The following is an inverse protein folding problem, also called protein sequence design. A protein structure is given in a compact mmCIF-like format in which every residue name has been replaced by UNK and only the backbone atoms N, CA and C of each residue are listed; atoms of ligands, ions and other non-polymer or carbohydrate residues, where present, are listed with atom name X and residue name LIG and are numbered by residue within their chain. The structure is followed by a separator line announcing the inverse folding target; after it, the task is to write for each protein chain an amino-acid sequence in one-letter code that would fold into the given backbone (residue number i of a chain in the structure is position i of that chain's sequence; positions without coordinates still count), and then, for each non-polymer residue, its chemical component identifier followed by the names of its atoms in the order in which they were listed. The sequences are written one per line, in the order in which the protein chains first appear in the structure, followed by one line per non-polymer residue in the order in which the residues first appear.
data_IF_690535129986
#
_entry.id   IF_690535129986
#
_cell.length_a   1.000
_cell.length_b   1.000
_cell.length_c   1.000
_cell.angle_alpha   90.00
_cell.angle_beta   90.00
_cell.angle_gamma   90.00
#
_symmetry.space_group_name_H-M   'P 1'
#
loop_
_entity.id
_entity.type
_entity.pdbx_description
1 polymer ?
#
# COMPACT_ATOMS: atom_id res chain seq x y z
N UNK A 1 -16.43 -12.77 -7.05
CA UNK A 1 -16.54 -12.16 -5.58
C UNK A 1 -14.98 -12.26 -5.09
N UNK A 2 -14.13 -11.01 -5.29
CA UNK A 2 -12.57 -10.99 -4.46
C UNK A 2 -12.86 -11.52 -3.05
N UNK A 3 -12.22 -12.46 -2.75
CA UNK A 3 -11.96 -13.23 -1.31
C UNK A 3 -11.08 -12.18 -0.67
N UNK A 4 -11.20 -12.54 1.00
CA UNK A 4 -9.70 -11.86 1.83
C UNK A 4 -8.62 -12.23 1.17
N UNK A 5 -8.55 -13.27 1.50
CA UNK A 5 -6.97 -13.43 1.33
C UNK A 5 -6.62 -12.66 0.00
N UNK A 6 -7.02 -12.61 -1.00
CA UNK A 6 -6.67 -11.89 -2.73
C UNK A 6 -6.97 -10.15 -1.88
N UNK A 7 -7.24 -10.05 -1.10
CA UNK A 7 -7.30 -8.63 -0.76
C UNK A 7 -6.29 -7.93 0.22
N UNK A 8 -6.00 -9.23 1.14
CA UNK A 8 -4.98 -8.91 2.18
C UNK A 8 -3.64 -9.02 0.83
N UNK A 9 -3.74 -9.86 0.46
CA UNK A 9 -2.13 -10.26 -0.85
C UNK A 9 -2.18 -8.79 -1.44
N UNK A 10 -2.92 -8.30 -2.48
CA UNK A 10 -3.11 -7.18 -3.09
C UNK A 10 -2.48 -6.15 -1.88
N UNK A 11 -2.93 -5.92 -0.44
CA UNK A 11 -2.89 -4.94 0.72
C UNK A 11 -1.15 -5.49 0.73
N UNK A 12 -1.05 -5.80 1.29
CA UNK A 12 0.55 -6.62 1.22
C UNK A 12 1.67 -6.26 0.46
N UNK A 13 1.31 -6.67 -0.84
CA UNK A 13 2.25 -6.18 -1.93
C UNK A 13 2.33 -4.90 -2.62
N UNK A 14 1.00 -3.91 -2.06
CA UNK A 14 1.21 -2.51 -1.85
C UNK A 14 1.93 -1.96 -1.44
N UNK A 15 2.23 -2.23 -0.10
CA UNK A 15 2.78 -1.65 0.98
C UNK A 15 4.01 -2.01 0.87
N UNK A 16 4.27 -3.49 0.01
CA UNK A 16 5.91 -3.85 -0.18
C UNK A 16 6.71 -2.82 -1.32
N UNK A 17 5.87 -2.57 -2.37
CA UNK A 17 5.64 -1.35 -3.54
C UNK A 17 6.24 -0.07 -2.64
N UNK A 18 5.35 0.36 -1.55
CA UNK A 18 6.06 1.76 -0.72
C UNK A 18 7.20 1.34 -0.26
N UNK A 19 7.08 0.21 0.87
CA UNK A 19 8.99 0.05 1.33
C UNK A 19 9.92 0.41 0.46
N UNK A 20 9.65 -0.35 -1.01
CA UNK A 20 10.66 -0.43 -2.06
C UNK A 20 11.10 0.81 -2.14
N UNK A 21 10.30 1.71 -2.54
CA UNK A 21 10.84 3.36 -2.71
C UNK A 21 11.14 3.81 -1.36
N UNK A 22 11.07 3.76 -0.55
CA UNK A 22 11.65 4.41 0.85
C UNK A 22 12.70 3.82 1.07
N UNK A 23 13.18 2.70 0.69
CA UNK A 23 14.37 1.81 0.56
C UNK A 23 15.25 2.60 -0.52
N UNK A 24 14.76 3.01 -1.45
CA UNK A 24 15.36 4.08 -2.79
C UNK A 24 15.24 5.52 -2.41
N UNK A 25 14.55 5.90 -1.23
CA UNK A 25 15.27 7.40 -1.70
C UNK A 25 16.16 7.15 -0.05
N UNK A 26 16.24 6.32 0.84
CA UNK A 26 17.26 5.90 2.30
C UNK A 26 18.26 5.69 1.01
N UNK A 27 19.11 4.86 0.33
CA UNK A 27 19.68 4.74 -0.62
C UNK A 27 19.94 5.85 -1.14
N UNK A 28 19.53 6.82 -0.95
CA UNK A 28 19.97 8.12 -2.68
C UNK A 28 19.77 7.44 -4.08
N UNK A 29 18.98 6.75 -4.27
CA UNK A 29 18.70 6.53 -5.27
C UNK A 29 17.66 6.94 -6.29
N UNK A 30 16.88 7.67 -5.24
CA UNK A 30 15.78 8.54 -5.22
C UNK A 30 15.51 9.50 -4.81
N UNK A 31 15.52 11.03 -4.88
CA UNK A 31 15.17 11.85 -4.31
C UNK A 31 14.01 12.05 -3.46
N UNK A 32 13.75 12.55 -2.38
CA UNK A 32 12.82 12.53 -1.50
C UNK A 32 11.25 13.13 -1.87
N UNK A 33 11.65 14.18 -2.80
CA UNK A 33 10.07 14.33 -3.31
C UNK A 33 9.81 13.33 -4.37
N UNK A 34 10.84 13.23 -5.59
CA UNK A 34 10.54 12.28 -6.32
C UNK A 34 9.51 10.80 -5.86
N UNK A 35 10.50 10.56 -4.52
CA UNK A 35 9.36 9.08 -3.73
C UNK A 35 8.28 9.53 -3.12
N UNK A 36 8.11 10.92 -2.65
CA UNK A 36 7.02 11.20 -2.15
C UNK A 36 5.68 11.09 -3.33
N UNK A 37 5.98 11.80 -4.36
CA UNK A 37 5.14 11.45 -5.58
C UNK A 37 5.06 9.92 -6.35
N UNK A 38 6.00 9.21 -6.09
CA UNK A 38 5.66 7.89 -6.32
C UNK A 38 4.64 7.33 -5.55
N UNK A 39 4.74 7.60 -4.36
CA UNK A 39 3.97 6.79 -3.05
C UNK A 39 2.90 7.21 -3.24
N UNK A 40 2.08 8.73 -3.97
CA UNK A 40 1.01 8.88 -3.32
C UNK A 40 -0.36 8.01 -4.84
N UNK A 41 -0.01 7.53 -5.71
CA UNK A 41 -0.34 6.65 -6.33
C UNK A 41 -0.93 5.09 -6.04
N UNK A 42 -0.17 5.03 -4.79
CA UNK A 42 -0.86 3.90 -3.82
C UNK A 42 -1.77 3.90 -2.56
N UNK A 43 -1.47 5.39 -2.10
CA UNK A 43 -2.55 5.90 -0.90
C UNK A 43 -3.97 5.27 -1.67
N UNK A 44 -4.36 5.46 -2.69
CA UNK A 44 -5.92 5.75 -3.02
C UNK A 44 -6.01 4.26 -2.85
N UNK A 45 -5.26 3.41 -3.42
CA UNK A 45 -5.32 1.67 -3.52
C UNK A 45 -5.66 1.20 -2.24
N UNK A 46 -4.49 1.68 -1.14
CA UNK A 46 -4.46 1.18 0.25
C UNK A 46 -6.35 1.47 0.54
N UNK A 47 -6.89 2.64 0.29
CA UNK A 47 -8.03 3.34 1.08
C UNK A 47 -8.67 2.01 0.62
N UNK A 48 -9.10 2.49 -1.07
CA UNK A 48 -10.04 1.08 -1.88
C UNK A 48 -9.94 -0.27 -1.53
N UNK A 49 -8.93 -1.14 -0.99
CA UNK A 49 -8.58 -2.46 -0.26
C UNK A 49 -9.03 -2.29 0.91
N UNK A 50 -8.90 -1.16 1.79
CA UNK A 50 -8.85 -1.45 3.58
C UNK A 50 -10.72 -1.07 3.38
N UNK A 51 -11.34 -0.09 2.06
CA UNK A 51 -12.88 -0.20 2.28
C UNK A 51 -13.11 -1.84 1.99
N UNK A 52 -12.69 -1.90 0.99
CA UNK A 52 -13.11 -3.84 0.74
C UNK A 52 -13.09 -4.59 2.01
N UNK A 53 -11.94 -4.87 2.19
CA UNK A 53 -11.57 -5.47 3.70
C UNK A 53 -12.97 -5.62 4.80
N UNK A 54 -13.22 -3.93 4.66
CA UNK A 54 -13.75 -3.53 5.91
C UNK A 54 -15.43 -3.98 5.76
N UNK A 55 -16.01 -4.36 4.52
CA UNK A 55 -17.11 -4.44 4.43
C UNK A 55 -17.45 -5.80 4.62
N UNK A 56 -16.17 -6.70 5.02
CA UNK A 56 -15.76 -8.12 4.77
C UNK A 56 -15.48 -8.59 6.15
N UNK A 57 -15.38 -7.43 7.02
CA UNK A 57 -15.86 -7.73 8.09
C UNK A 57 -13.98 -7.94 8.95
N UNK A 58 -13.60 -7.20 8.29
CA UNK A 58 -11.61 -7.11 8.54
C UNK A 58 -11.28 -5.92 8.62
N UNK A 59 -11.02 -5.25 9.52
CA UNK A 59 -10.53 -4.08 9.72
C UNK A 59 -8.90 -4.12 10.06
N UNK A 60 -8.38 -3.34 9.10
CA UNK A 60 -6.48 -3.06 8.64
C UNK A 60 -6.17 -1.89 9.81
N UNK A 61 -7.00 -1.54 10.07
CA UNK A 61 -6.10 -0.04 10.74
C UNK A 61 -5.16 -0.02 11.99
N UNK A 62 -5.08 -1.35 12.39
CA UNK A 62 -4.12 -2.14 13.50
C UNK A 62 -3.11 -2.69 12.95
N UNK A 63 -3.05 -2.47 11.88
CA UNK A 63 -1.77 -3.50 11.19
C UNK A 63 -0.57 -2.67 10.67
#
# INVERSE_FOLDING_TARGET
MQMIEDLEEELEETLAKIDDIAAKVQKKELDAYEGFMKTEKYKNKIVEIGNKLKEKGVDITNR
#
